data_IF_997955554322
#
_entry.id   IF_997955554322
#
_cell.length_a   1.000
_cell.length_b   1.000
_cell.length_c   1.000
_cell.angle_alpha   90.00
_cell.angle_beta   90.00
_cell.angle_gamma   90.00
#
_symmetry.space_group_name_H-M   'P 1'
#
loop_
_entity.id
_entity.type
_entity.pdbx_description
1 polymer ?
#
# COMPACT_ATOMS: atom_id res chain seq x y z
N UNK A 1 -7.94 -20.02 -9.67
CA UNK A 1 -7.08 -18.63 -8.79
C UNK A 1 -5.95 -19.56 -7.91
N UNK A 2 -5.26 -19.19 -7.56
CA UNK A 2 -4.19 -19.07 -6.51
C UNK A 2 -4.33 -18.04 -5.39
N UNK A 3 -4.35 -18.98 -4.24
CA UNK A 3 -4.78 -17.66 -2.73
C UNK A 3 -3.97 -17.25 -2.44
N UNK A 4 -3.76 -16.06 -2.19
CA UNK A 4 -2.98 -14.89 -1.92
C UNK A 4 -2.45 -15.06 -0.66
N UNK A 5 -1.26 -14.75 0.23
CA UNK A 5 -0.67 -15.34 1.47
C UNK A 5 -1.40 -14.06 2.28
N UNK A 6 -1.08 -14.65 3.40
CA UNK A 6 -1.48 -13.76 4.86
C UNK A 6 -0.80 -12.13 4.66
N UNK A 7 -0.22 -12.03 4.46
CA UNK A 7 0.80 -10.52 4.70
C UNK A 7 0.46 -10.03 3.13
N UNK A 8 0.34 -10.42 2.10
CA UNK A 8 0.14 -9.94 0.39
C UNK A 8 -1.64 -10.08 0.97
N UNK A 9 -2.42 -10.36 1.57
CA UNK A 9 -3.61 -9.83 2.13
C UNK A 9 -3.89 -8.82 2.75
N UNK A 10 -3.12 -8.65 3.93
CA UNK A 10 -3.15 -7.39 4.82
C UNK A 10 -2.25 -6.24 4.30
N UNK A 11 -1.25 -6.55 3.34
CA UNK A 11 -1.01 -5.64 2.24
C UNK A 11 -1.61 -4.60 1.76
N UNK A 12 -2.49 -6.26 0.82
CA UNK A 12 -3.47 -5.48 -0.28
C UNK A 12 -4.69 -4.43 0.54
N UNK A 13 -4.82 -4.68 1.98
CA UNK A 13 -5.63 -3.96 2.39
C UNK A 13 -5.43 -2.72 2.77
N UNK A 14 -4.07 -2.38 3.36
CA UNK A 14 -2.85 -0.98 3.51
C UNK A 14 -2.91 -0.19 1.90
N UNK A 15 -2.57 -1.06 0.91
CA UNK A 15 -2.90 -0.27 -0.44
C UNK A 15 -4.60 0.81 -0.91
N UNK A 16 -5.44 -0.59 -0.57
CA UNK A 16 -7.04 -0.28 -0.89
C UNK A 16 -7.33 0.99 0.44
N UNK A 17 -6.60 1.13 1.44
CA UNK A 17 -6.85 2.28 2.59
C UNK A 17 -6.19 3.08 1.55
N UNK A 18 -4.76 3.25 1.37
CA UNK A 18 -4.29 4.01 0.48
C UNK A 18 -5.14 5.04 -0.68
N UNK A 19 -6.04 4.52 -1.15
CA UNK A 19 -6.49 5.07 -1.78
C UNK A 19 -7.69 6.49 -1.45
N UNK A 20 -8.08 6.15 -0.46
CA UNK A 20 -8.33 7.24 0.35
C UNK A 20 -7.78 7.92 0.80
N UNK A 21 -6.18 8.31 0.57
CA UNK A 21 -5.67 9.60 0.92
C UNK A 21 -6.23 10.95 0.29
N UNK A 22 -6.04 11.85 1.23
CA UNK A 22 -6.13 13.02 0.53
C UNK A 22 -4.40 14.00 0.33
N UNK A 23 -3.75 13.24 0.72
CA UNK A 23 -2.35 13.94 0.35
C UNK A 23 -1.85 13.67 -1.54
N UNK A 24 -1.86 14.86 -1.91
CA UNK A 24 -0.94 14.73 -3.28
C UNK A 24 0.50 14.17 -3.23
N UNK A 25 1.27 13.95 -2.54
CA UNK A 25 2.42 13.93 -2.39
C UNK A 25 3.09 12.26 -2.07
N UNK A 26 1.92 11.78 -1.23
CA UNK A 26 2.25 10.48 -1.29
C UNK A 26 0.87 9.81 -0.95
N UNK A 27 0.37 8.94 -0.83
CA UNK A 27 -0.81 8.01 -0.72
C UNK A 27 -0.04 7.01 0.10
N UNK A 28 -0.72 6.47 1.24
CA UNK A 28 -0.18 5.82 2.19
C UNK A 28 -1.27 5.65 3.04
N UNK A 29 -1.11 3.96 3.41
CA UNK A 29 -2.28 3.33 3.96
C UNK A 29 -1.80 2.16 5.07
N UNK A 30 -2.04 2.34 5.94
CA UNK A 30 -1.92 1.14 7.63
C UNK A 30 -3.27 0.49 7.49
N UNK A 31 -2.99 -0.63 7.98
CA UNK A 31 -3.63 -1.82 8.87
C UNK A 31 -2.93 -2.54 10.27
N UNK A 32 -4.23 -2.42 10.73
CA UNK A 32 -3.36 -3.27 12.01
C UNK A 32 -3.99 -4.37 12.05
N UNK A 33 -3.43 -5.63 12.68
CA UNK A 33 -3.60 -6.89 12.89
C UNK A 33 -3.46 -7.45 13.77
N UNK A 34 -4.35 -8.11 14.58
CA UNK A 34 -4.03 -8.80 16.21
C UNK A 34 -4.78 -10.61 15.10
N UNK A 35 -4.19 -11.65 15.40
CA UNK A 35 -4.82 -13.25 15.63
C UNK A 35 -5.65 -13.39 14.19
N UNK A 36 -4.85 -12.52 13.20
CA UNK A 36 -5.05 -12.68 11.56
C UNK A 36 -6.18 -11.67 11.38
N UNK A 37 -7.10 -11.07 12.16
CA UNK A 37 -8.10 -10.20 12.10
C UNK A 37 -7.30 -8.60 11.71
N UNK A 38 -8.24 -7.94 11.32
CA UNK A 38 -8.18 -6.30 10.90
C UNK A 38 -8.85 -5.93 12.74
N UNK A 39 -8.18 -5.23 13.24
CA UNK A 39 -8.67 -4.37 14.30
C UNK A 39 -8.55 -2.68 14.28
N UNK A 40 -8.00 -1.95 13.42
CA UNK A 40 -7.61 -0.60 12.40
C UNK A 40 -7.23 -0.87 11.37
N UNK A 41 -7.75 0.45 10.56
CA UNK A 41 -6.93 0.90 9.50
C UNK A 41 -7.30 2.46 9.19
N UNK A 42 -5.72 3.15 8.23
CA UNK A 42 -5.39 4.49 8.65
C UNK A 42 -5.38 4.51 6.99
N UNK A 43 -5.12 5.77 6.60
CA UNK A 43 -4.51 6.95 5.45
C UNK A 43 -4.36 7.58 6.10
N UNK A 44 -3.29 8.49 4.72
CA UNK A 44 -2.72 9.88 5.72
C UNK A 44 -4.03 10.83 5.15
N UNK A 45 -4.37 11.33 5.97
CA UNK A 45 -5.47 12.87 5.80
C UNK A 45 -5.25 13.96 6.68
N UNK A 46 -5.76 14.77 6.43
CA UNK A 46 -6.47 16.03 7.59
C UNK A 46 -7.07 15.38 8.41
N UNK A 47 -6.75 16.03 9.71
CA UNK A 47 -7.93 15.89 10.95
C UNK A 47 -9.40 16.01 10.67
N UNK A 48 -10.31 15.09 11.14
CA UNK A 48 -11.78 15.00 10.22
C UNK A 48 -12.49 16.57 10.76
N UNK A 49 -12.84 16.92 9.68
CA UNK A 49 -13.59 18.00 9.42
C UNK A 49 -12.70 19.56 8.96
N UNK A 50 -11.47 19.28 9.22
CA UNK A 50 -10.36 20.34 8.58
C UNK A 50 -10.07 20.46 7.15
N UNK A 51 -9.55 20.91 6.81
CA UNK A 51 -9.15 21.34 4.69
C UNK A 51 -8.33 20.04 4.55
N UNK A 52 -8.53 19.42 3.39
CA UNK A 52 -7.39 18.80 2.83
C UNK A 52 -6.69 18.95 1.92
N UNK A 53 -5.55 18.10 1.61
CA UNK A 53 -4.49 18.09 0.48
C UNK A 53 -5.24 18.52 -0.77
N UNK A 54 -6.16 17.77 -1.45
CA UNK A 54 -6.81 17.94 -2.51
C UNK A 54 -7.54 19.47 -2.79
N UNK A 55 -8.17 19.98 -1.71
CA UNK A 55 -8.94 20.97 -1.63
C UNK A 55 -8.25 22.18 -1.93
N UNK A 56 -7.47 22.34 -0.87
CA UNK A 56 -5.94 23.65 -0.47
C UNK A 56 -4.76 23.13 -0.57
N UNK A 57 -4.14 22.26 -1.35
CA UNK A 57 -2.82 21.95 -1.21
C UNK A 57 -1.89 21.28 -0.50
N UNK A 58 -0.68 21.01 -0.16
CA UNK A 58 -0.31 20.43 0.93
C UNK A 58 -0.02 21.41 1.76
N UNK A 59 -0.01 21.40 3.01
CA UNK A 59 0.75 22.84 3.96
C UNK A 59 2.29 21.92 4.30
N UNK A 60 3.00 22.66 3.57
CA UNK A 60 4.31 22.07 3.67
C UNK A 60 5.62 22.63 4.54
N UNK A 61 5.86 22.00 5.55
CA UNK A 61 7.23 22.70 6.25
C UNK A 61 8.37 21.86 6.42
N UNK A 62 9.56 22.34 5.90
CA UNK A 62 10.68 21.97 5.76
C UNK A 62 10.34 20.53 4.93
N UNK A 63 10.19 20.51 3.65
CA UNK A 63 10.04 19.78 2.79
C UNK A 63 8.84 18.65 3.42
N UNK A 64 8.22 19.10 4.21
CA UNK A 64 7.54 17.65 4.61
C UNK A 64 5.97 18.26 4.72
N UNK A 65 4.92 17.55 4.69
CA UNK A 65 3.87 17.95 4.73
C UNK A 65 2.78 17.64 5.77
N UNK A 66 2.69 18.82 6.64
CA UNK A 66 2.72 18.92 8.09
C UNK A 66 0.84 18.93 8.29
N UNK A 67 -0.24 18.75 7.47
CA UNK A 67 -1.27 19.24 7.03
C UNK A 67 -2.40 17.82 7.36
N UNK A 68 -1.01 16.86 7.09
CA UNK A 68 -1.97 15.44 7.06
C UNK A 68 -1.63 14.64 8.59
N UNK A 69 -2.58 13.68 9.53
CA UNK A 69 -2.31 12.62 10.00
C UNK A 69 -1.83 11.50 9.07
N UNK A 70 -0.89 11.12 9.40
CA UNK A 70 0.20 9.77 9.01
C UNK A 70 -1.01 8.61 8.65
N UNK A 71 -0.61 7.58 8.20
CA UNK A 71 -1.35 6.22 7.97
C UNK A 71 -1.47 5.38 9.20
N UNK A 72 -0.63 5.11 9.77
CA UNK A 72 -0.18 4.67 10.48
C UNK A 72 -0.50 4.91 11.92
N UNK A 73 -0.20 6.59 12.07
CA UNK A 73 -0.98 7.18 13.52
C UNK A 73 -2.24 6.56 13.15
N UNK A 74 -3.63 7.49 12.12
CA UNK A 74 -4.53 7.07 12.03
C UNK A 74 -5.25 5.78 12.59
N UNK A 75 -4.36 4.54 12.14
CA UNK A 75 -4.66 3.36 12.36
C UNK A 75 -4.22 3.13 13.93
N UNK A 76 -3.52 3.66 14.80
CA UNK A 76 -3.24 3.57 16.36
C UNK A 76 -4.44 4.32 16.73
N UNK A 77 -4.92 5.86 16.55
CA UNK A 77 -5.51 6.85 17.05
C UNK A 77 -6.85 6.14 17.02
N UNK A 78 -7.53 5.33 15.46
CA UNK A 78 -8.76 4.78 15.49
C UNK A 78 -8.79 3.76 16.72
N UNK A 79 -7.49 2.58 17.14
CA UNK A 79 -7.74 2.00 18.44
C UNK A 79 -7.73 2.89 20.05
N UNK A 80 -7.01 3.83 19.75
CA UNK A 80 -7.19 4.51 20.86
C UNK A 80 -8.22 5.20 21.19
N UNK A 81 -9.15 5.41 20.24
CA UNK A 81 -10.56 6.01 19.90
C UNK A 81 -11.59 4.95 20.83
N UNK A 82 -11.48 4.18 20.38
CA UNK A 82 -12.32 2.46 20.57
C UNK A 82 -12.02 1.79 21.76
N UNK A 83 -10.47 2.27 22.39
CA UNK A 83 -10.45 1.42 23.36
C UNK A 83 -10.11 -0.17 23.27
N UNK A 84 -9.48 -0.18 22.26
CA UNK A 84 -9.01 -1.24 21.45
C UNK A 84 -7.44 -1.58 21.61
N UNK A 85 -6.68 -2.47 22.37
CA UNK A 85 -5.84 -2.34 22.72
C UNK A 85 -4.69 -2.75 21.41
N UNK A 86 -3.33 -2.36 21.07
CA UNK A 86 -2.73 -3.03 20.07
C UNK A 86 -1.14 -3.57 20.34
N UNK A 87 -1.24 -3.64 21.89
CA UNK A 87 -0.28 -4.63 22.55
C UNK A 87 -0.04 -5.98 21.77
N UNK A 88 0.98 -6.18 21.10
CA UNK A 88 1.31 -7.73 20.75
C UNK A 88 0.30 -7.65 19.00
N UNK A 89 0.43 -6.63 18.79
CA UNK A 89 -0.41 -6.70 17.38
C UNK A 89 0.43 -6.37 16.21
N UNK A 90 0.20 -6.51 15.47
CA UNK A 90 1.05 -6.60 13.52
C UNK A 90 0.30 -5.30 13.18
N UNK A 91 1.41 -4.36 12.26
CA UNK A 91 1.14 -3.19 11.60
C UNK A 91 1.58 -3.25 10.23
N UNK A 92 0.83 -3.50 8.92
CA UNK A 92 1.36 -3.25 7.74
C UNK A 92 0.99 -2.14 7.71
N UNK A 93 2.17 -1.54 6.51
CA UNK A 93 1.76 -0.16 5.89
C UNK A 93 2.47 0.12 4.32
N UNK A 94 1.55 0.65 3.88
CA UNK A 94 2.45 0.74 2.25
C UNK A 94 3.69 1.52 1.95
N UNK A 95 4.23 1.58 2.83
CA UNK A 95 5.56 2.65 2.66
C UNK A 95 5.98 2.56 4.26
N UNK A 96 7.42 2.80 4.18
CA UNK A 96 8.29 2.30 5.42
C UNK A 96 8.20 3.97 5.96
N UNK A 97 7.68 3.76 7.71
CA UNK A 97 6.95 4.66 8.67
C UNK A 97 7.70 5.94 8.69
N UNK A 98 7.79 6.91 8.54
CA UNK A 98 8.52 8.12 9.27
C UNK A 98 8.85 7.83 10.78
N UNK A 99 10.26 8.62 11.12
CA UNK A 99 10.73 8.01 12.46
C UNK A 99 9.58 8.79 13.64
N UNK A 100 9.01 9.07 13.15
CA UNK A 100 7.64 10.04 14.94
C UNK A 100 6.47 8.66 14.77
N UNK A 101 6.42 7.90 13.10
CA UNK A 101 5.21 6.57 13.34
C UNK A 101 6.01 5.62 13.95
N UNK A 102 6.92 5.55 13.58
CA UNK A 102 8.23 4.18 14.14
C UNK A 102 8.48 4.34 15.52
N UNK A 103 8.72 5.57 16.19
CA UNK A 103 8.36 5.83 18.00
C UNK A 103 7.22 5.76 18.17
N UNK A 104 5.60 6.00 18.17
CA UNK A 104 4.34 5.63 17.87
C UNK A 104 4.00 4.69 17.75
N UNK A 105 4.16 3.43 16.80
CA UNK A 105 4.24 2.15 16.84
C UNK A 105 5.28 0.99 17.92
N UNK A 106 6.48 1.78 17.78
CA UNK A 106 6.97 0.90 18.99
C UNK A 106 6.40 1.24 20.57
N UNK A 107 6.38 2.15 20.89
CA UNK A 107 5.58 2.96 22.11
C UNK A 107 4.35 2.46 22.02
N UNK A 108 3.26 2.12 21.30
CA UNK A 108 1.79 1.59 21.40
C UNK A 108 2.01 -0.18 21.93
N UNK A 109 3.41 -0.89 21.58
CA UNK A 109 3.35 -2.43 22.08
C UNK A 109 3.21 -3.13 20.29
N UNK A 110 3.58 -2.60 19.21
CA UNK A 110 3.26 -3.23 18.05
C UNK A 110 4.39 -4.39 18.37
N UNK A 111 4.49 -5.37 17.96
CA UNK A 111 5.57 -6.17 17.55
C UNK A 111 5.91 -6.61 16.43
N UNK A 112 5.16 -6.15 14.78
CA UNK A 112 6.01 -6.29 14.18
C UNK A 112 4.97 -5.75 13.07
N UNK A 113 6.24 -4.98 12.14
CA UNK A 113 6.25 -3.91 11.46
C UNK A 113 6.28 -4.51 9.88
N UNK A 114 5.07 -4.40 9.00
CA UNK A 114 5.30 -5.31 7.55
C UNK A 114 5.07 -3.91 6.68
N UNK A 115 6.14 -3.69 5.78
CA UNK A 115 5.77 -2.50 4.75
C UNK A 115 6.18 -2.99 3.45
N UNK A 116 5.46 -2.57 2.62
CA UNK A 116 5.91 -2.23 0.49
C UNK A 116 7.13 -1.94 0.05
N UNK A 117 6.63 -0.62 0.36
CA UNK A 117 7.78 0.25 -0.85
C UNK A 117 8.85 0.95 0.78
N UNK A 118 9.80 1.37 0.42
CA UNK A 118 10.53 2.37 1.05
C UNK A 118 10.55 3.67 0.83
N UNK A 119 10.45 4.70 1.67
CA UNK A 119 10.16 5.75 1.67
C UNK A 119 11.32 6.59 2.70
N UNK A 120 12.41 7.06 1.83
CA UNK A 120 13.48 7.29 2.54
C UNK A 120 14.12 6.98 4.12
N UNK A 121 14.40 5.96 4.20
CA UNK A 121 14.38 5.60 5.14
C UNK A 121 15.25 6.16 6.54
N UNK A 122 14.62 6.88 7.47
CA UNK A 122 15.39 7.41 8.25
C UNK A 122 16.41 6.07 8.96
N UNK A 123 17.69 6.59 9.04
CA UNK A 123 18.75 5.67 9.95
C UNK A 123 18.24 5.17 11.30
N UNK A 124 17.58 6.44 12.09
CA UNK A 124 17.81 6.49 13.30
C UNK A 124 16.32 5.56 13.63
N UNK A 125 15.34 5.76 12.78
CA UNK A 125 13.77 4.85 12.99
C UNK A 125 14.47 3.13 12.56
N UNK A 126 15.59 2.87 11.86
CA UNK A 126 15.84 1.26 11.63
C UNK A 126 16.61 1.32 13.79
N UNK A 127 17.55 1.69 13.47
CA UNK A 127 18.18 1.78 15.34
C UNK A 127 17.10 2.01 16.02
N UNK A 128 15.77 2.77 16.21
CA UNK A 128 15.19 2.16 17.48
C UNK A 128 14.19 1.04 17.19
N UNK A 129 14.23 0.40 15.89
CA UNK A 129 13.06 -0.91 15.55
C UNK A 129 13.97 -1.71 16.12
N UNK A 130 15.27 -2.37 15.82
CA UNK A 130 16.12 -2.85 16.35
C UNK A 130 16.29 -3.02 17.72
N UNK A 131 16.71 -1.49 18.64
CA UNK A 131 16.60 -2.24 19.92
C UNK A 131 14.99 -2.00 20.78
N UNK A 132 14.43 -1.85 20.24
CA UNK A 132 12.91 -2.11 20.54
C UNK A 132 12.13 -3.80 20.58
N UNK A 133 13.01 -4.38 20.04
CA UNK A 133 13.42 -5.74 19.15
C UNK A 133 11.30 -6.13 18.65
N UNK A 134 11.37 -4.91 17.48
CA UNK A 134 10.31 -5.06 16.66
C UNK A 134 10.80 -5.46 14.73
N UNK A 135 9.85 -6.77 14.83
CA UNK A 135 10.03 -7.77 13.79
C UNK A 135 9.90 -6.54 12.57
N UNK A 136 10.90 -6.39 11.86
CA UNK A 136 10.75 -5.91 10.27
C UNK A 136 10.55 -6.54 9.38
N UNK A 137 9.80 -6.54 8.22
CA UNK A 137 9.70 -7.39 7.35
C UNK A 137 9.23 -6.40 6.17
N UNK A 138 9.49 -6.33 5.10
CA UNK A 138 9.13 -5.87 3.55
C UNK A 138 8.79 -7.16 2.83
N UNK A 139 7.06 -6.57 2.41
CA UNK A 139 6.34 -7.51 1.64
C UNK A 139 6.60 -7.05 0.45
N UNK A 140 6.92 -7.87 -0.70
CA UNK A 140 7.05 -7.72 -1.98
C UNK A 140 5.72 -7.27 -2.37
N UNK A 141 4.91 -6.44 -2.79
CA UNK A 141 3.43 -6.40 -3.51
C UNK A 141 3.55 -5.62 -4.72
N UNK A 142 2.90 -6.74 -5.52
CA UNK A 142 2.47 -6.38 -6.63
C UNK A 142 0.85 -6.01 -6.64
N UNK A 143 0.54 -5.28 -7.37
CA UNK A 143 -0.92 -4.51 -6.95
C UNK A 143 -1.65 -5.07 -8.39
N UNK A 144 -1.19 -5.74 -9.26
CA UNK A 144 -1.44 -5.98 -10.33
C UNK A 144 -2.11 -7.55 -10.22
N UNK A 145 -1.86 -7.92 -8.72
CA UNK A 145 -2.26 -9.46 -8.10
C UNK A 145 -4.10 -9.11 -7.20
N UNK A 146 -4.21 -7.64 -7.15
CA UNK A 146 -5.56 -7.29 -7.03
C UNK A 146 -6.21 -6.57 -8.00
N UNK A 147 -6.07 -7.70 -9.50
CA UNK A 147 -7.36 -6.72 -10.49
C UNK A 147 -8.38 -7.66 -10.69
N UNK A 148 -9.48 -7.52 -10.11
CA UNK A 148 -10.82 -8.06 -10.24
C UNK A 148 -11.52 -8.80 -11.31
N UNK A 149 -10.88 -7.91 -12.79
CA UNK A 149 -11.14 -7.94 -14.30
C UNK A 149 -10.07 -8.63 -14.87
N UNK A 150 -9.19 -9.17 -14.11
CA UNK A 150 -7.84 -9.84 -14.97
C UNK A 150 -8.20 -10.40 -15.83
N UNK A 151 -9.39 -11.36 -15.86
CA UNK A 151 -9.69 -12.88 -17.22
C UNK A 151 -10.43 -11.97 -18.05
N UNK A 152 -10.97 -11.02 -17.80
CA UNK A 152 -11.92 -10.00 -18.70
C UNK A 152 -10.68 -9.44 -19.78
N UNK A 153 -10.18 -8.08 -18.95
CA UNK A 153 -9.43 -7.57 -19.84
C UNK A 153 -8.00 -8.55 -20.57
N UNK A 154 -7.89 -9.25 -20.28
CA UNK A 154 -6.92 -11.06 -20.81
C UNK A 154 -7.58 -10.83 -21.97
N UNK A 155 -9.06 -11.35 -21.95
CA UNK A 155 -9.75 -11.76 -22.46
C UNK A 155 -10.12 -10.49 -24.38
N UNK A 156 -10.27 -9.52 -23.55
CA UNK A 156 -10.73 -8.34 -24.40
C UNK A 156 -8.97 -7.77 -25.16
N UNK A 157 -7.96 -8.40 -24.48
CA UNK A 157 -6.48 -8.12 -25.53
C UNK A 157 -6.21 -9.10 -26.65
N UNK A 158 -6.81 -10.64 -26.14
CA UNK A 158 -6.41 -11.59 -27.28
C UNK A 158 -7.26 -11.32 -28.20
N UNK A 159 -8.51 -10.74 -27.70
CA UNK A 159 -9.49 -10.61 -28.75
C UNK A 159 -9.00 -9.21 -30.27
N UNK A 160 -8.53 -7.92 -29.40
CA UNK A 160 -7.81 -7.28 -30.26
C UNK A 160 -6.73 -7.94 -30.82
N UNK A 161 -6.04 -8.01 -29.87
CA UNK A 161 -4.66 -8.76 -31.12
C UNK A 161 -5.08 -10.21 -32.21
N UNK A 162 -5.73 -10.73 -31.61
CA UNK A 162 -6.11 -11.50 -32.82
C UNK A 162 -6.81 -10.88 -34.44
N UNK A 163 -7.68 -9.50 -34.36
CA UNK A 163 -8.21 -8.74 -34.88
C UNK A 163 -6.95 -7.92 -35.47
N UNK A 164 -5.96 -7.71 -34.82
CA UNK A 164 -4.91 -6.90 -35.55
C UNK A 164 -4.03 -7.55 -36.66
N UNK A 165 -3.91 -8.92 -36.08
CA UNK A 165 -2.94 -9.88 -37.19
C UNK A 165 -3.94 -10.33 -38.18
N UNK A 166 -5.25 -10.24 -38.15
CA UNK A 166 -6.33 -10.32 -38.94
C UNK A 166 -6.21 -9.45 -39.94
N UNK A 167 -5.97 -8.07 -39.82
CA UNK A 167 -5.49 -6.57 -40.30
C UNK A 167 -3.92 -6.80 -40.85
N UNK A 168 -3.03 -7.37 -40.60
CA UNK A 168 -2.17 -7.39 -41.44
C UNK A 168 -0.83 -6.54 -40.51
N UNK A 169 -1.28 -6.48 -39.33
CA UNK A 169 -0.29 -6.15 -38.57
C UNK A 169 0.95 -7.07 -38.04
N UNK A 170 2.21 -6.25 -38.57
CA UNK A 170 3.40 -6.98 -38.56
C UNK A 170 4.00 -7.90 -37.02
N UNK A 171 4.61 -8.73 -36.95
CA UNK A 171 5.08 -9.15 -35.87
C UNK A 171 5.64 -8.41 -34.68
N UNK A 172 6.51 -7.53 -35.47
CA UNK A 172 7.10 -6.87 -34.61
C UNK A 172 5.81 -5.61 -33.51
N UNK A 173 5.40 -5.41 -34.21
CA UNK A 173 3.82 -4.75 -33.44
C UNK A 173 3.38 -5.52 -32.78
N UNK A 174 3.15 -6.85 -33.23
CA UNK A 174 1.96 -7.60 -32.20
C UNK A 174 2.94 -8.03 -30.71
N UNK A 175 4.25 -8.12 -31.03
CA UNK A 175 5.54 -8.54 -29.85
C UNK A 175 4.72 -6.92 -29.07
N UNK A 176 5.27 -5.79 -29.48
CA UNK A 176 5.22 -4.55 -28.81
C UNK A 176 4.31 -4.56 -28.11
N UNK A 177 2.92 -4.93 -28.43
CA UNK A 177 1.69 -4.87 -27.65
C UNK A 177 2.04 -6.07 -26.26
N UNK A 178 1.80 -7.28 -26.96
CA UNK A 178 2.32 -8.63 -25.93
C UNK A 178 3.53 -8.21 -24.64
N UNK A 179 3.87 -6.90 -24.82
CA UNK A 179 5.31 -7.04 -23.95
C UNK A 179 4.59 -6.05 -22.69
N UNK A 180 3.45 -4.73 -23.31
CA UNK A 180 2.88 -3.95 -22.70
C UNK A 180 2.21 -4.85 -21.82
N UNK A 181 1.54 -5.28 -22.30
CA UNK A 181 0.56 -6.50 -22.20
C UNK A 181 1.02 -7.00 -20.40
N UNK A 182 2.05 -7.75 -20.52
CA UNK A 182 2.89 -8.32 -19.58
C UNK A 182 3.22 -7.73 -18.85
N UNK A 183 3.93 -6.18 -19.01
CA UNK A 183 4.29 -5.10 -18.12
C UNK A 183 2.66 -4.59 -16.93
N UNK A 184 1.64 -4.37 -17.77
CA UNK A 184 0.55 -4.09 -16.73
C UNK A 184 -0.54 -5.29 -16.42
N UNK A 185 -0.57 -6.37 -16.60
CA UNK A 185 -1.56 -7.55 -16.23
C UNK A 185 -0.33 -8.68 -15.43
N UNK A 186 0.29 -8.51 -15.83
CA UNK A 186 1.54 -9.43 -15.05
C UNK A 186 1.15 -11.00 -14.48
N UNK A 187 0.58 -11.42 -16.23
CA UNK A 187 0.48 -12.46 -17.18
C UNK A 187 0.83 -12.45 -18.42
N UNK A 188 1.30 -13.54 -18.61
CA UNK A 188 1.94 -14.70 -19.62
C UNK A 188 0.83 -14.80 -20.69
N UNK A 189 -0.17 -14.05 -21.26
CA UNK A 189 -1.25 -14.51 -22.05
C UNK A 189 -1.21 -15.27 -22.77
N UNK A 190 -1.11 -16.90 -22.89
CA UNK A 190 -0.51 -17.59 -24.01
C UNK A 190 -1.61 -17.81 -25.26
N UNK A 191 -0.94 -17.52 -25.88
CA UNK A 191 -1.61 -16.64 -27.66
C UNK A 191 -2.14 -18.60 -28.20
#
# INVERSE_FOLDING_TARGET
>A
MKRITWDQFFMAQSHLLALRSTCTRLAVGATIVRDRRIIAGGYNGSISGGDHCIDKGCYVVDGHCVRTIHAEMNALLQCSKYGVSVSGADIYVSHFPCLQCTKSIIQAGISRLYYSADYKNHEYAIELLEQAGVEVVQVIFDERQIDFLSVEKAALYMELIGKLKEKGGSDEELAHYNERVKELFGEEIEV
#
